data_IF_566738335886
#
_entry.id   IF_566738335886
#
_cell.length_a   1.000
_cell.length_b   1.000
_cell.length_c   1.000
_cell.angle_alpha   90.00
_cell.angle_beta   90.00
_cell.angle_gamma   90.00
#
_symmetry.space_group_name_H-M   'P 1'
#
loop_
_entity.id
_entity.type
_entity.pdbx_description
1 polymer ?
#
# COMPACT_ATOMS: atom_id res chain seq x y z
N UNK A 1 4.87 -8.15 4.72
CA UNK A 1 4.34 -8.33 5.21
C UNK A 1 4.05 -8.20 7.00
N UNK A 2 4.43 -9.86 7.42
CA UNK A 2 4.24 -10.25 8.76
C UNK A 2 5.06 -9.46 9.56
N UNK A 3 6.26 -8.75 9.07
CA UNK A 3 7.64 -8.35 9.75
C UNK A 3 6.97 -6.84 9.97
N UNK A 4 6.33 -6.17 8.71
CA UNK A 4 5.26 -4.57 8.86
C UNK A 4 4.77 -4.63 9.73
N UNK A 5 3.76 -5.60 9.65
CA UNK A 5 2.82 -5.79 11.22
C UNK A 5 3.12 -5.82 12.45
N UNK A 6 4.34 -6.77 12.27
CA UNK A 6 4.74 -6.98 13.93
C UNK A 6 5.54 -5.30 14.19
N UNK A 7 6.39 -4.93 13.41
CA UNK A 7 6.88 -3.20 13.05
C UNK A 7 5.56 -2.18 13.71
N UNK A 8 4.69 -2.38 13.63
CA UNK A 8 3.50 -1.28 13.96
C UNK A 8 2.75 -0.87 12.61
N UNK A 9 3.48 -1.15 11.65
CA UNK A 9 2.90 -0.83 10.68
C UNK A 9 0.63 -0.95 10.53
N UNK A 10 0.34 0.04 10.08
CA UNK A 10 -1.20 -0.50 9.31
C UNK A 10 -1.09 -0.25 8.21
N UNK A 11 -2.71 -0.77 8.31
CA UNK A 11 -2.78 -0.29 6.41
C UNK A 11 -4.41 0.15 6.90
N UNK A 12 -4.16 2.01 5.78
CA UNK A 12 -5.58 2.49 6.13
C UNK A 12 -6.20 2.26 4.08
N UNK A 13 -7.85 1.68 3.87
CA UNK A 13 -8.63 1.46 2.59
C UNK A 13 -8.27 3.17 2.51
N UNK A 14 -8.13 3.76 1.30
CA UNK A 14 -8.14 4.62 0.46
C UNK A 14 -9.28 4.47 -0.82
N UNK A 15 -9.24 3.29 -1.90
CA UNK A 15 -10.06 3.09 -2.59
C UNK A 15 -10.05 1.66 -3.02
N UNK A 16 -11.93 1.21 -2.79
CA UNK A 16 -11.46 -0.62 -2.88
C UNK A 16 -12.75 -0.67 -4.48
N UNK A 17 -11.97 -1.29 -5.50
CA UNK A 17 -12.86 -1.53 -7.07
C UNK A 17 -12.77 -3.27 -6.78
N UNK A 18 -13.92 -3.78 -6.73
CA UNK A 18 -14.05 -5.08 -7.23
C UNK A 18 -15.30 -5.27 -8.53
N UNK A 19 -14.62 -5.81 -9.42
CA UNK A 19 -14.72 -6.60 -10.45
C UNK A 19 -15.52 -8.06 -10.34
N UNK A 20 -15.65 -8.68 -11.29
CA UNK A 20 -15.58 -9.99 -11.91
C UNK A 20 -14.41 -10.78 -11.32
N UNK A 21 -13.36 -9.98 -12.38
CA UNK A 21 -11.92 -11.75 -12.21
C UNK A 21 -10.91 -10.33 -11.57
N UNK A 22 -10.93 -9.29 -11.20
CA UNK A 22 -9.86 -8.56 -10.88
C UNK A 22 -10.41 -7.55 -9.42
N UNK A 23 -9.89 -7.82 -8.04
CA UNK A 23 -9.98 -6.58 -7.15
C UNK A 23 -8.97 -5.95 -7.17
N UNK A 24 -9.23 -4.48 -6.61
CA UNK A 24 -8.10 -3.26 -6.51
C UNK A 24 -8.38 -2.99 -5.30
N UNK A 25 -7.62 -3.08 -3.97
CA UNK A 25 -7.40 -1.87 -3.01
C UNK A 25 -6.38 -1.34 -3.06
N UNK A 26 -6.59 -0.35 -2.79
CA UNK A 26 -5.62 0.70 -2.38
C UNK A 26 -5.61 1.41 -1.41
N UNK A 27 -4.56 1.19 -0.90
CA UNK A 27 -3.78 1.20 1.15
C UNK A 27 -2.96 2.50 1.35
N UNK A 28 -3.36 3.58 2.12
CA UNK A 28 -2.25 3.93 2.94
C UNK A 28 -1.28 3.14 3.88
N UNK A 29 0.12 3.30 3.42
CA UNK A 29 0.72 2.80 4.93
C UNK A 29 1.08 3.72 6.13
N UNK A 30 0.44 3.55 7.30
CA UNK A 30 0.94 3.75 8.42
C UNK A 30 1.71 3.49 8.80
N UNK A 31 3.17 4.13 9.17
CA UNK A 31 4.04 3.70 9.60
C UNK A 31 4.81 4.12 10.81
N UNK A 32 4.90 3.54 12.16
CA UNK A 32 5.05 3.65 13.23
C UNK A 32 5.14 4.70 13.89
N UNK A 33 5.20 5.55 14.46
CA UNK A 33 5.70 6.88 14.98
C UNK A 33 7.22 7.10 15.39
N UNK A 34 7.14 6.18 15.86
CA UNK A 34 9.23 6.16 16.09
C UNK A 34 9.98 5.25 14.89
N UNK A 35 9.44 5.16 13.63
CA UNK A 35 10.08 4.64 12.32
C UNK A 35 9.01 5.37 11.47
N UNK A 36 9.01 6.35 11.13
CA UNK A 36 8.21 7.09 9.90
C UNK A 36 8.31 6.86 8.73
N UNK A 37 9.35 6.15 8.20
CA UNK A 37 9.94 6.10 7.34
C UNK A 37 9.84 4.24 6.81
N UNK A 38 9.37 3.87 7.56
CA UNK A 38 9.42 2.10 7.38
C UNK A 38 9.25 1.64 6.05
N UNK A 39 7.85 2.24 5.53
CA UNK A 39 7.72 1.49 4.60
C UNK A 39 7.33 2.79 3.67
N UNK A 40 7.01 2.82 1.84
CA UNK A 40 6.59 3.50 1.03
C UNK A 40 5.23 3.87 1.48
N UNK A 41 5.11 5.28 1.25
CA UNK A 41 3.59 5.72 1.91
C UNK A 41 2.28 5.05 1.18
N UNK A 42 2.00 4.36 0.56
CA UNK A 42 0.85 3.43 0.29
C UNK A 42 0.79 2.20 -0.85
N UNK A 43 -0.02 1.40 -1.06
CA UNK A 43 -0.24 0.65 -1.65
C UNK A 43 -1.06 0.04 -2.23
N UNK A 44 -1.11 -0.49 -3.85
CA UNK A 44 -1.68 -1.17 -4.17
C UNK A 44 -1.62 -2.61 -4.11
N UNK A 45 -2.83 -3.54 -3.80
CA UNK A 45 -3.05 -4.68 -3.64
C UNK A 45 -3.80 -5.22 -5.52
N UNK A 46 -3.28 -5.50 -5.87
CA UNK A 46 -3.74 -6.27 -7.50
C UNK A 46 -4.06 -8.03 -7.23
N UNK A 47 -5.64 -7.87 -7.10
CA UNK A 47 -5.76 -9.51 -7.14
C UNK A 47 -6.73 -9.93 -8.11
N UNK A 48 -6.01 -10.58 -8.96
CA UNK A 48 -6.51 -11.76 -9.87
C UNK A 48 -7.72 -12.90 -9.04
N UNK A 49 -8.84 -13.27 -9.88
CA UNK A 49 -9.45 -13.72 -9.09
C UNK A 49 -9.65 -15.09 -10.40
N UNK A 50 -10.68 -16.13 -9.88
CA UNK A 50 -10.67 -17.19 -10.56
C UNK A 50 -12.25 -18.05 -9.85
N UNK A 51 -13.16 -18.30 -10.33
CA UNK A 51 -14.29 -18.74 -9.69
C UNK A 51 -14.66 -17.59 -8.36
N UNK A 52 -14.58 -16.38 -8.08
CA UNK A 52 -14.67 -15.98 -7.05
C UNK A 52 -12.92 -16.22 -6.05
N UNK A 53 -12.38 -17.04 -5.89
CA UNK A 53 -11.18 -17.14 -5.25
C UNK A 53 -10.01 -16.13 -6.02
N UNK A 54 -9.16 -14.93 -4.85
CA UNK A 54 -8.10 -14.96 -5.39
C UNK A 54 -7.20 -15.78 -5.87
N UNK A 55 -6.17 -16.07 -6.93
CA UNK A 55 -5.32 -16.26 -7.41
C UNK A 55 -4.11 -16.11 -7.79
N UNK A 56 -3.98 -14.96 -7.91
CA UNK A 56 -2.93 -14.22 -7.63
C UNK A 56 -3.30 -12.59 -7.55
N UNK A 57 -1.95 -12.48 -6.57
CA UNK A 57 -1.94 -11.15 -5.83
C UNK A 57 -0.21 -10.81 -6.52
N UNK A 58 -0.47 -9.22 -6.51
CA UNK A 58 0.31 -8.49 -6.63
C UNK A 58 0.29 -7.14 -6.02
N UNK A 59 1.33 -6.82 -5.37
CA UNK A 59 1.70 -5.62 -4.54
C UNK A 59 2.32 -4.54 -5.65
N UNK A 60 1.62 -3.35 -5.91
CA UNK A 60 2.20 -1.86 -6.66
C UNK A 60 2.49 -0.90 -5.03
N UNK A 61 3.87 -0.47 -4.45
CA UNK A 61 3.95 0.45 -3.66
C UNK A 61 3.77 2.17 -4.41
N UNK A 62 3.24 2.88 -3.54
CA UNK A 62 3.66 3.93 -4.03
C UNK A 62 5.05 4.66 -4.06
N UNK A 63 5.33 5.45 -4.72
CA UNK A 63 6.40 6.02 -5.08
C UNK A 63 6.98 6.59 -3.44
N UNK A 64 8.12 7.09 -3.05
CA UNK A 64 8.17 7.83 -1.85
C UNK A 64 8.33 9.37 -2.61
N UNK A 65 7.51 10.22 -2.49
CA UNK A 65 7.67 12.01 -2.86
C UNK A 65 8.85 12.13 -2.16
N UNK A 66 9.48 12.28 -2.76
CA UNK A 66 10.71 13.32 -2.92
C UNK A 66 10.55 14.72 -2.42
N UNK A 67 10.33 15.35 -1.30
CA UNK A 67 10.00 16.42 -1.56
C UNK A 67 11.32 17.15 -1.59
N UNK A 68 11.59 18.11 -3.34
CA UNK A 68 12.06 18.75 -3.36
C UNK A 68 12.48 19.89 -2.61
N UNK A 69 13.44 20.45 -1.55
CA UNK A 69 13.74 21.22 -0.75
C UNK A 69 13.87 22.88 -1.66
N UNK A 70 12.76 23.60 -1.77
CA UNK A 70 12.76 24.79 -2.52
C UNK A 70 13.92 25.76 -2.76
N UNK A 71 14.15 26.56 -3.07
CA UNK A 71 15.45 27.64 -3.00
C UNK A 71 14.96 27.90 -1.79
N UNK A 72 16.25 28.55 -0.30
CA UNK A 72 16.27 29.19 0.44
C UNK A 72 16.25 30.51 -0.06
N UNK A 73 15.12 31.45 0.26
CA UNK A 73 15.37 32.97 -0.16
C UNK A 73 16.00 33.56 0.75
#
# INVERSE_FOLDING_TARGET
MEGDLAAGVRQRPVHVLAGRDVVVWEMDLINPADDPAHCPPGVAWLMTRDQGRVTELRLHHAPVATVTAGPAN
#
